data_IF_869197960204
#
_entry.id   IF_869197960204
#
_cell.length_a   1.000
_cell.length_b   1.000
_cell.length_c   1.000
_cell.angle_alpha   90.00
_cell.angle_beta   90.00
_cell.angle_gamma   90.00
#
_symmetry.space_group_name_H-M   'P 1'
#
loop_
_entity.id
_entity.type
_entity.pdbx_description
1 polymer ?
#
# COMPACT_ATOMS: atom_id res chain seq x y z
N UNK A 1 -24.67 1.37 -22.07
CA UNK A 1 -23.88 0.80 -21.24
C UNK A 1 -22.61 0.44 -21.88
N UNK A 2 -21.59 1.82 -21.44
CA UNK A 2 -20.73 2.57 -22.52
C UNK A 2 -19.07 2.06 -21.87
N UNK A 3 -18.65 1.49 -22.77
CA UNK A 3 -17.52 0.95 -22.62
C UNK A 3 -16.34 1.47 -21.44
N UNK A 4 -16.07 0.55 -20.78
CA UNK A 4 -15.23 0.99 -19.65
C UNK A 4 -13.81 1.22 -20.55
N UNK A 5 -13.20 2.19 -20.83
CA UNK A 5 -11.98 2.49 -21.21
C UNK A 5 -11.12 2.53 -19.48
N UNK A 6 -10.45 0.78 -19.85
CA UNK A 6 -9.42 0.62 -18.83
C UNK A 6 -8.42 1.71 -19.50
N UNK A 7 -7.88 2.92 -18.63
CA UNK A 7 -7.08 4.01 -18.43
C UNK A 7 -6.48 3.25 -17.15
N UNK A 8 -5.28 2.73 -17.89
CA UNK A 8 -4.06 2.60 -16.59
C UNK A 8 -3.81 3.69 -15.89
N UNK A 9 -4.66 3.86 -14.96
CA UNK A 9 -4.53 4.99 -14.55
C UNK A 9 -3.63 4.64 -13.08
N UNK A 10 -2.86 5.65 -12.63
CA UNK A 10 -1.68 5.51 -11.08
C UNK A 10 -2.43 4.35 -9.66
N UNK A 11 -3.61 5.05 -9.59
CA UNK A 11 -3.80 4.20 -8.65
C UNK A 11 -3.83 2.61 -8.80
N UNK A 12 -4.30 2.05 -10.25
CA UNK A 12 -4.43 0.35 -10.87
C UNK A 12 -2.91 -0.26 -10.59
N UNK A 13 -1.95 1.19 -10.90
CA UNK A 13 -0.74 0.38 -10.94
C UNK A 13 -0.29 0.56 -9.09
N UNK A 14 -0.63 0.94 -8.50
CA UNK A 14 -0.47 0.82 -7.11
C UNK A 14 -1.05 -0.24 -6.52
N UNK A 15 -2.11 -0.99 -6.98
CA UNK A 15 -2.94 -2.03 -6.26
C UNK A 15 -1.95 -3.50 -7.21
N UNK A 16 -1.60 -2.99 -8.30
CA UNK A 16 -0.82 -4.22 -9.48
C UNK A 16 0.21 -4.79 -8.23
N UNK A 17 0.75 -3.52 -7.91
CA UNK A 17 2.13 -3.04 -7.04
C UNK A 17 2.24 -4.06 -6.15
N UNK A 18 0.97 -3.78 -5.33
CA UNK A 18 0.67 -4.89 -3.88
C UNK A 18 0.30 -6.04 -3.76
N UNK A 19 -0.31 -6.56 -4.98
CA UNK A 19 -0.63 -7.71 -5.09
C UNK A 19 0.85 -8.41 -5.81
N UNK A 20 1.12 -7.72 -6.47
CA UNK A 20 2.45 -8.67 -7.00
C UNK A 20 3.67 -9.19 -5.73
N UNK A 21 3.63 -7.80 -4.53
CA UNK A 21 4.59 -7.68 -3.58
C UNK A 21 3.97 -9.04 -2.28
N UNK A 22 2.59 -9.02 -2.32
CA UNK A 22 2.14 -10.58 -1.28
C UNK A 22 2.28 -11.44 -2.34
N UNK A 23 1.82 -11.93 -3.44
CA UNK A 23 1.90 -12.89 -4.54
C UNK A 23 3.36 -13.38 -4.37
N UNK A 24 4.55 -12.96 -4.17
CA UNK A 24 6.29 -12.88 -4.18
C UNK A 24 6.20 -13.05 -2.66
N UNK A 25 5.92 -12.85 -1.70
CA UNK A 25 5.88 -13.21 -0.68
C UNK A 25 5.90 -14.38 0.13
N UNK A 26 4.34 -14.50 -0.73
CA UNK A 26 3.96 -16.09 -0.28
C UNK A 26 4.53 -17.07 -1.05
N UNK A 27 5.36 -17.19 -2.11
CA UNK A 27 5.57 -17.94 -3.49
C UNK A 27 7.25 -18.40 -2.29
N UNK A 28 7.94 -17.15 -1.88
CA UNK A 28 8.94 -17.45 -1.04
C UNK A 28 8.59 -18.30 0.00
N UNK A 29 7.39 -17.77 0.79
CA UNK A 29 7.03 -18.27 2.42
C UNK A 29 6.69 -20.14 1.42
N UNK A 30 5.97 -20.53 0.50
CA UNK A 30 6.10 -21.82 0.46
C UNK A 30 7.15 -22.58 0.18
N UNK A 31 8.36 -21.84 -0.49
CA UNK A 31 9.45 -22.83 -0.71
C UNK A 31 10.02 -22.75 0.43
N UNK A 32 10.21 -21.99 1.33
CA UNK A 32 10.99 -21.81 2.71
C UNK A 32 10.17 -23.01 3.61
N UNK A 33 8.69 -23.06 3.27
CA UNK A 33 7.96 -23.96 4.64
C UNK A 33 7.47 -22.46 5.66
N UNK A 34 7.53 -21.76 5.40
CA UNK A 34 6.85 -20.22 6.17
C UNK A 34 5.49 -20.16 6.22
N UNK A 35 4.89 -19.94 7.59
CA UNK A 35 3.44 -19.62 7.93
C UNK A 35 3.14 -18.06 6.73
N UNK A 36 2.38 -18.54 6.08
CA UNK A 36 1.77 -17.61 5.55
C UNK A 36 1.03 -16.17 6.50
N UNK A 37 0.01 -16.65 7.15
CA UNK A 37 -0.12 -15.61 8.23
C UNK A 37 0.98 -14.80 8.72
N UNK A 38 2.12 -15.23 9.07
CA UNK A 38 2.92 -14.54 9.58
C UNK A 38 3.63 -13.45 8.41
N UNK A 39 3.83 -14.03 7.31
CA UNK A 39 4.53 -13.18 5.74
C UNK A 39 2.80 -11.76 5.84
N UNK A 40 1.58 -12.52 5.90
CA UNK A 40 0.46 -11.25 5.98
C UNK A 40 0.71 -10.56 7.30
N UNK A 41 1.14 -11.00 8.87
CA UNK A 41 1.57 -9.95 9.77
C UNK A 41 2.42 -9.07 9.47
N UNK A 42 3.72 -9.28 8.87
CA UNK A 42 4.97 -8.84 8.49
C UNK A 42 4.42 -7.43 7.38
N UNK A 43 4.04 -7.86 6.18
CA UNK A 43 3.36 -7.04 5.41
C UNK A 43 2.66 -5.74 5.91
N UNK A 44 1.59 -6.55 7.30
CA UNK A 44 0.71 -5.31 7.37
C UNK A 44 1.43 -4.53 8.38
N UNK A 45 2.27 -4.68 8.92
CA UNK A 45 2.84 -3.85 10.34
C UNK A 45 4.28 -2.77 9.42
N UNK A 46 4.52 -3.62 8.50
CA UNK A 46 5.92 -2.52 7.54
C UNK A 46 5.37 -1.52 7.01
N UNK A 47 5.78 -0.49 7.68
CA UNK A 47 5.63 0.90 7.04
C UNK A 47 6.68 1.31 5.64
N UNK A 48 5.32 1.93 5.09
CA UNK A 48 6.53 2.53 3.76
C UNK A 48 7.26 3.68 4.19
N UNK A 49 8.22 4.11 2.94
CA UNK A 49 9.46 4.88 3.51
C UNK A 49 8.62 6.32 4.02
N UNK A 50 7.18 6.79 3.66
CA UNK A 50 6.95 7.77 3.98
C UNK A 50 5.27 7.81 4.32
N UNK A 51 4.95 6.83 4.25
CA UNK A 51 3.45 6.36 5.10
C UNK A 51 2.87 5.18 5.91
N UNK A 52 2.22 5.03 7.06
CA UNK A 52 1.65 4.68 7.85
C UNK A 52 2.08 3.01 7.20
N UNK A 53 1.80 2.21 8.24
CA UNK A 53 1.80 0.86 7.77
C UNK A 53 0.34 0.23 6.98
N UNK A 54 -0.04 -0.46 6.51
CA UNK A 54 -1.35 -1.27 6.04
C UNK A 54 -2.44 -1.21 7.44
N UNK A 55 -1.77 -1.92 8.56
CA UNK A 55 -2.51 -2.24 9.62
C UNK A 55 -2.60 -0.70 10.42
N UNK A 56 -2.09 0.01 10.13
CA UNK A 56 -2.19 1.59 10.90
C UNK A 56 -3.45 2.53 9.77
N UNK A 57 -3.09 2.25 8.84
CA UNK A 57 -3.95 3.17 7.62
C UNK A 57 -5.37 2.07 8.01
N UNK A 58 -5.51 0.69 7.53
CA UNK A 58 -6.58 0.41 8.13
C UNK A 58 -6.87 0.43 9.29
N UNK A 59 -6.29 0.05 10.23
CA UNK A 59 -7.38 -0.20 11.74
C UNK A 59 -7.06 0.41 12.65
N UNK A 60 -6.06 1.43 12.79
CA UNK A 60 -5.71 2.99 13.12
C UNK A 60 -4.90 2.44 14.13
N UNK A 61 -4.48 1.27 14.04
CA UNK A 61 -3.50 0.70 15.57
C UNK A 61 -2.45 -0.09 15.34
N UNK A 62 -1.44 -0.09 15.65
CA UNK A 62 0.16 -1.67 15.12
C UNK A 62 -1.23 -2.62 15.88
N UNK A 63 -0.56 -3.84 15.37
CA UNK A 63 -0.78 -4.97 15.47
C UNK A 63 0.17 -5.62 16.30
N UNK A 64 -0.56 -6.69 17.27
CA UNK A 64 1.35 -7.54 18.00
C UNK A 64 1.29 -8.69 17.46
N UNK A 65 2.71 -8.48 17.46
CA UNK A 65 3.86 -9.18 16.97
C UNK A 65 4.88 -9.83 17.62
N UNK A 66 5.42 -10.84 17.27
CA UNK A 66 6.48 -11.72 18.24
C UNK A 66 7.17 -10.57 19.44
N UNK A 67 7.79 -9.54 18.67
CA UNK A 67 8.63 -8.77 19.57
C UNK A 67 7.67 -7.81 20.53
N UNK A 68 7.83 -7.93 22.27
CA UNK A 68 7.02 -7.25 22.94
C UNK A 68 7.14 -5.61 22.53
N UNK A 69 5.91 -5.32 22.24
CA UNK A 69 5.33 -3.95 22.31
C UNK A 69 4.58 -3.38 23.03
N UNK A 70 4.27 -2.00 23.62
CA UNK A 70 3.79 -1.41 24.37
C UNK A 70 2.15 -1.44 24.39
N UNK A 71 1.56 -1.88 25.24
CA UNK A 71 0.09 -2.25 24.78
C UNK A 71 -0.99 -0.57 24.74
N UNK A 72 -0.21 0.37 25.03
CA UNK A 72 -0.76 1.59 24.06
C UNK A 72 -0.33 1.58 22.79
N UNK A 73 0.50 1.06 22.37
CA UNK A 73 0.41 1.15 20.56
C UNK A 73 -0.36 0.14 20.27
N UNK A 74 -1.05 -0.95 20.85
CA UNK A 74 -1.92 -1.88 20.15
C UNK A 74 -3.14 -1.36 20.02
N UNK A 75 -3.48 0.07 20.97
CA UNK A 75 -4.30 1.03 21.06
C UNK A 75 -5.03 1.65 19.49
N UNK A 76 -6.34 1.16 19.47
CA UNK A 76 -6.37 2.76 18.48
C UNK A 76 -6.28 4.19 18.50
N UNK A 77 -5.09 4.31 18.23
CA UNK A 77 -4.21 6.07 17.98
C UNK A 77 -3.73 6.16 17.13
N UNK A 78 -4.62 7.22 15.66
CA UNK A 78 -3.98 7.17 14.40
C UNK A 78 -4.66 8.69 14.00
N UNK A 79 -3.61 9.24 13.43
CA UNK A 79 -3.15 10.49 12.99
C UNK A 79 -3.91 10.48 11.58
N UNK A 80 -5.22 10.68 11.18
CA UNK A 80 -6.13 10.67 9.97
C UNK A 80 -5.24 11.91 9.33
N UNK A 81 -5.17 12.99 9.91
CA UNK A 81 -4.62 14.30 9.24
C UNK A 81 -3.33 14.36 8.71
N UNK A 82 -2.55 14.07 9.31
CA UNK A 82 -1.15 13.43 9.21
C UNK A 82 -0.75 12.24 8.48
N UNK A 83 -1.82 11.66 8.19
CA UNK A 83 -1.98 10.30 7.14
C UNK A 83 -2.36 10.65 5.85
N UNK A 84 -3.36 11.60 5.31
CA UNK A 84 -3.66 12.47 4.94
C UNK A 84 -2.69 13.02 3.64
N UNK A 85 -1.92 14.35 4.43
CA UNK A 85 -0.87 15.14 4.24
C UNK A 85 0.26 14.41 3.71
N UNK A 86 1.15 13.31 4.41
CA UNK A 86 2.04 12.09 3.41
C UNK A 86 1.31 12.04 2.27
N UNK A 87 -0.07 11.15 2.13
CA UNK A 87 -0.66 10.90 1.27
C UNK A 87 -1.11 11.91 -0.03
N UNK A 88 -1.17 13.53 0.06
CA UNK A 88 -1.28 13.70 -0.87
C UNK A 88 0.65 14.44 -0.94
N UNK A 89 1.39 14.93 -0.56
CA UNK A 89 2.60 14.82 -0.56
C UNK A 89 3.26 14.11 -1.70
N UNK A 90 3.28 12.69 -1.12
CA UNK A 90 3.28 11.36 -2.33
C UNK A 90 2.60 11.50 -3.60
N UNK A 91 1.15 11.82 -4.06
CA UNK A 91 0.76 11.86 -5.16
C UNK A 91 1.45 12.93 -5.92
N UNK A 92 1.58 14.24 -5.43
CA UNK A 92 2.10 15.35 -5.68
C UNK A 92 3.26 14.81 -6.78
N UNK A 93 4.63 14.02 -5.91
CA UNK A 93 5.46 13.78 -6.21
C UNK A 93 5.27 12.38 -7.34
N UNK A 94 4.50 11.51 -7.14
CA UNK A 94 4.11 10.85 -8.46
C UNK A 94 3.71 11.29 -9.34
N UNK A 95 2.91 11.98 -9.58
CA UNK A 95 2.05 13.05 -10.44
C UNK A 95 3.14 13.81 -11.07
N UNK A 96 3.99 14.34 -10.63
CA UNK A 96 4.95 14.92 -11.16
C UNK A 96 5.89 14.25 -11.87
N UNK A 97 6.84 12.98 -11.66
CA UNK A 97 7.26 11.83 -12.76
C UNK A 97 6.50 11.53 -13.64
N UNK A 98 4.78 11.03 -13.25
CA UNK A 98 4.34 9.89 -14.10
C UNK A 98 4.21 11.32 -15.40
N UNK A 99 3.58 12.63 -15.34
CA UNK A 99 3.37 13.52 -16.69
C UNK A 99 5.04 13.55 -17.30
N UNK A 100 5.79 13.25 -16.79
CA UNK A 100 7.21 13.41 -17.58
C UNK A 100 6.82 12.06 -19.28
N UNK A 101 6.07 11.33 -18.83
CA UNK A 101 6.00 10.10 -19.68
C UNK A 101 4.59 9.84 -20.43
N UNK A 102 3.78 10.92 -19.77
CA UNK A 102 2.05 10.82 -20.17
C UNK A 102 2.20 11.25 -21.46
N UNK A 103 1.90 10.48 -22.29
CA UNK A 103 1.46 10.96 -23.55
C UNK A 103 -0.16 11.34 -23.54
N UNK A 104 -0.46 12.13 -24.37
CA UNK A 104 -1.93 12.89 -24.12
C UNK A 104 -2.65 11.82 -25.45
N UNK A 105 -3.50 10.81 -24.91
CA UNK A 105 -4.15 10.01 -25.47
C UNK A 105 -5.02 10.32 -26.42
N UNK A 106 -5.34 10.49 -28.00
CA UNK A 106 -5.63 11.05 -28.67
C UNK A 106 -7.72 10.25 -28.17
N UNK A 107 -8.12 11.58 -28.64
CA UNK A 107 -10.18 11.56 -28.35
C UNK A 107 -10.14 10.35 -29.23
N UNK A 108 -10.69 9.28 -28.30
CA UNK A 108 -11.57 8.24 -29.43
C UNK A 108 -12.70 9.03 -29.75
N UNK A 109 -13.13 9.16 -31.13
CA UNK A 109 -14.10 9.26 -31.86
C UNK A 109 -15.23 7.98 -32.27
#
# INVERSE_FOLDING_TARGET
MQHMEYQKNLANGQIERAVQTVKNSFTEAAEEGKDLYVVLLDYRIQPAKDMPSPAELLMGRNLRTFLPSHPGQLKPTFDVERAREALRKRQIIQNKYANKHATVLPVLH
#
